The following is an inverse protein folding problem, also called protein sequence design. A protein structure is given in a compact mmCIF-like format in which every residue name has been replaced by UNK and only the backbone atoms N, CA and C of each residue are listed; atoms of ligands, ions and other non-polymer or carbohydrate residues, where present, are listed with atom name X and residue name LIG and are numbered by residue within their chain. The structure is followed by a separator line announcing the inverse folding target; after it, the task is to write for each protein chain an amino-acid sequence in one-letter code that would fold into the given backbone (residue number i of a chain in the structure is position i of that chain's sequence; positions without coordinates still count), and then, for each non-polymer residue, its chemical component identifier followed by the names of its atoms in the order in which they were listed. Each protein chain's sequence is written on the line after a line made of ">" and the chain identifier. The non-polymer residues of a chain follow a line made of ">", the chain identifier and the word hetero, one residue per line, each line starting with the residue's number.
data_IF_256604530971
#
_entry.id   IF_256604530971
#
_cell.length_a   1.000
_cell.length_b   1.000
_cell.length_c   1.000
_cell.angle_alpha   90.00
_cell.angle_beta   90.00
_cell.angle_gamma   90.00
#
_symmetry.space_group_name_H-M   'P 1'
#
loop_
_entity.id
_entity.type
_entity.pdbx_description
1 polymer ?
#
# COMPACT_ATOMS: atom_id res chain seq x y z
N UNK A 1 33.89 -11.21 72.53
CA UNK A 1 33.34 -12.23 73.28
C UNK A 1 33.08 -13.47 72.28
N UNK A 2 34.16 -14.29 72.76
CA UNK A 2 33.92 -15.60 71.67
C UNK A 2 32.56 -16.36 72.14
N UNK A 3 31.44 -16.66 71.21
CA UNK A 3 30.59 -17.42 71.49
C UNK A 3 30.99 -19.09 72.05
N UNK A 4 30.08 -19.58 72.83
CA UNK A 4 30.67 -20.96 73.36
C UNK A 4 30.50 -22.37 72.04
N UNK A 5 32.07 -23.16 72.28
CA UNK A 5 31.73 -23.87 71.12
C UNK A 5 30.69 -24.35 70.87
N UNK A 6 29.47 -24.57 72.27
CA UNK A 6 28.58 -25.38 71.43
C UNK A 6 27.75 -24.46 70.51
N UNK A 7 27.70 -23.52 70.19
CA UNK A 7 27.04 -22.37 69.63
C UNK A 7 27.55 -22.32 68.40
N UNK A 8 29.07 -22.14 67.91
CA UNK A 8 29.41 -22.20 66.82
C UNK A 8 29.30 -23.75 65.92
N UNK A 9 29.05 -24.76 66.60
CA UNK A 9 29.04 -25.84 65.98
C UNK A 9 27.53 -25.75 65.38
N UNK A 10 26.72 -25.20 66.21
CA UNK A 10 24.91 -25.06 65.94
C UNK A 10 24.52 -24.77 64.91
N UNK A 11 25.47 -23.20 64.61
CA UNK A 11 25.56 -22.04 63.78
C UNK A 11 25.69 -23.21 62.25
N UNK A 12 27.31 -24.00 62.44
CA UNK A 12 27.93 -24.91 61.54
C UNK A 12 26.40 -25.79 60.79
N UNK A 13 25.85 -26.59 61.60
CA UNK A 13 25.03 -27.73 61.61
C UNK A 13 23.82 -27.03 60.60
N UNK A 14 23.18 -25.87 61.14
CA UNK A 14 22.62 -24.52 60.61
C UNK A 14 22.98 -24.44 58.93
N UNK A 15 23.91 -23.84 58.99
CA UNK A 15 24.17 -23.54 57.52
C UNK A 15 24.89 -24.80 57.03
N UNK A 16 25.25 -26.03 56.97
CA UNK A 16 25.54 -26.96 56.22
C UNK A 16 23.81 -27.67 55.82
N UNK A 17 22.96 -27.22 56.52
CA UNK A 17 21.74 -27.99 55.88
C UNK A 17 20.87 -26.79 55.01
N UNK A 18 21.55 -25.49 55.23
CA UNK A 18 21.06 -24.30 54.05
C UNK A 18 22.12 -24.42 53.12
N UNK A 19 22.90 -25.06 52.95
CA UNK A 19 24.48 -25.15 51.60
C UNK A 19 23.15 -26.66 50.98
N UNK A 20 23.26 -27.38 51.66
CA UNK A 20 22.33 -28.90 51.05
C UNK A 20 20.79 -28.51 50.28
N UNK A 21 20.17 -27.42 51.14
CA UNK A 21 19.25 -26.98 50.00
C UNK A 21 19.31 -26.18 49.03
N UNK A 22 20.24 -25.31 48.91
CA UNK A 22 20.89 -24.21 47.98
C UNK A 22 21.93 -25.21 47.14
N UNK A 23 22.30 -26.33 47.46
CA UNK A 23 22.91 -26.92 46.48
C UNK A 23 21.93 -27.61 45.37
N UNK A 24 20.35 -28.52 45.95
CA UNK A 24 19.17 -29.08 45.42
C UNK A 24 18.50 -27.94 44.32
N UNK A 25 18.28 -26.62 45.50
CA UNK A 25 17.81 -25.53 44.27
C UNK A 25 18.55 -25.30 42.82
N UNK A 26 19.87 -24.80 43.17
CA UNK A 26 21.16 -24.59 42.13
C UNK A 26 21.04 -26.14 40.78
N UNK A 27 20.65 -27.18 41.57
CA UNK A 27 21.03 -28.45 40.68
C UNK A 27 19.66 -27.97 39.67
N UNK A 28 18.56 -28.21 40.09
CA UNK A 28 17.07 -27.86 39.69
C UNK A 28 17.13 -26.83 38.73
N UNK A 29 17.40 -25.38 39.30
CA UNK A 29 17.73 -24.96 38.12
C UNK A 29 18.64 -24.97 37.31
N UNK A 30 19.76 -25.54 37.29
CA UNK A 30 20.70 -25.86 36.30
C UNK A 30 19.56 -26.86 35.09
N UNK A 31 19.10 -27.89 35.46
CA UNK A 31 18.20 -28.55 34.63
C UNK A 31 17.16 -27.37 33.59
N UNK A 32 16.32 -26.70 34.63
CA UNK A 32 15.69 -25.76 33.83
C UNK A 32 16.27 -24.79 33.16
N UNK A 33 17.45 -24.63 33.10
CA UNK A 33 18.95 -23.69 32.47
C UNK A 33 19.34 -24.55 31.03
N UNK A 34 19.45 -26.17 31.42
CA UNK A 34 19.29 -26.69 30.30
C UNK A 34 18.44 -26.63 29.13
N UNK A 35 17.38 -26.86 29.67
CA UNK A 35 16.35 -27.27 28.71
C UNK A 35 15.50 -26.25 28.02
N UNK A 36 16.72 -24.68 28.91
CA UNK A 36 16.09 -23.52 27.73
C UNK A 36 15.76 -23.61 26.11
N UNK A 37 14.94 -23.40 25.72
CA UNK A 37 14.87 -23.79 24.03
C UNK A 37 15.79 -22.43 23.40
N UNK A 38 15.98 -21.21 24.39
CA UNK A 38 16.38 -20.11 23.26
C UNK A 38 18.08 -20.85 23.76
N UNK A 39 18.50 -21.11 24.72
CA UNK A 39 20.18 -21.57 24.76
C UNK A 39 20.12 -22.87 23.97
N UNK A 40 19.44 -23.79 23.69
CA UNK A 40 19.34 -24.48 22.78
C UNK A 40 19.96 -24.21 21.33
N UNK A 41 19.09 -23.55 20.83
CA UNK A 41 19.25 -22.59 19.83
C UNK A 41 20.54 -21.84 20.05
N UNK A 42 20.73 -21.36 20.72
CA UNK A 42 22.13 -20.63 20.40
C UNK A 42 23.10 -21.38 20.76
N UNK A 43 23.26 -22.34 21.12
CA UNK A 43 24.65 -23.33 21.18
C UNK A 43 24.57 -24.56 19.77
N UNK A 44 23.22 -24.49 19.34
CA UNK A 44 23.44 -25.01 18.00
C UNK A 44 23.81 -24.27 16.71
N UNK A 45 23.66 -22.87 16.75
CA UNK A 45 24.04 -22.07 15.86
C UNK A 45 25.12 -21.51 15.68
N UNK A 46 25.82 -21.33 14.51
CA UNK A 46 26.93 -20.80 14.08
C UNK A 46 26.68 -19.03 14.19
N UNK A 47 26.87 -18.85 15.29
CA UNK A 47 26.95 -17.39 16.37
C UNK A 47 27.54 -16.49 15.62
N UNK A 48 27.37 -14.86 15.00
CA UNK A 48 28.23 -13.93 14.68
C UNK A 48 28.71 -12.45 15.33
N UNK A 49 29.20 -11.97 15.44
CA UNK A 49 28.81 -10.49 15.82
C UNK A 49 28.70 -10.34 17.54
N UNK A 50 28.02 -9.53 17.43
CA UNK A 50 27.32 -9.26 19.30
C UNK A 50 26.77 -10.28 20.18
N UNK A 51 26.00 -11.11 19.41
CA UNK A 51 25.69 -12.43 19.94
C UNK A 51 26.62 -13.38 20.52
N UNK A 52 27.58 -13.75 19.46
CA UNK A 52 28.69 -14.37 19.59
C UNK A 52 29.72 -14.04 20.93
N UNK A 53 30.33 -12.76 20.76
CA UNK A 53 30.53 -11.95 22.30
C UNK A 53 29.95 -12.46 23.35
N UNK A 54 28.62 -12.03 23.28
CA UNK A 54 27.33 -11.85 24.38
C UNK A 54 27.85 -13.53 24.78
N UNK A 55 27.17 -14.88 24.04
CA UNK A 55 27.45 -16.10 24.16
C UNK A 55 28.74 -16.81 25.02
N UNK A 56 29.72 -16.11 23.96
CA UNK A 56 30.93 -16.74 24.84
C UNK A 56 31.05 -16.06 26.52
N UNK A 57 31.01 -14.81 26.49
CA UNK A 57 30.88 -14.61 28.26
C UNK A 57 30.00 -15.80 28.68
N UNK A 58 28.88 -16.01 28.06
CA UNK A 58 27.46 -16.72 29.13
C UNK A 58 28.11 -18.02 29.06
N UNK A 59 29.23 -18.54 27.93
CA UNK A 59 29.24 -19.90 28.12
C UNK A 59 30.57 -20.51 29.09
N UNK A 60 31.52 -19.02 29.35
CA UNK A 60 32.50 -18.72 30.19
C UNK A 60 31.74 -18.84 31.88
N UNK A 61 30.51 -18.07 31.76
CA UNK A 61 29.93 -18.05 33.11
C UNK A 61 29.20 -19.35 33.69
N UNK A 62 28.79 -20.05 32.25
CA UNK A 62 28.27 -21.54 32.29
C UNK A 62 29.30 -22.84 33.05
N UNK A 63 30.71 -22.30 32.41
CA UNK A 63 31.57 -23.17 33.30
C UNK A 63 31.42 -22.77 34.64
N UNK A 64 31.94 -21.48 35.37
CA UNK A 64 32.49 -21.41 35.97
C UNK A 64 31.17 -21.87 36.82
N UNK A 65 29.87 -21.96 36.52
CA UNK A 65 28.89 -21.99 37.55
C UNK A 65 29.05 -23.88 37.60
N UNK A 66 29.37 -24.15 36.61
CA UNK A 66 29.21 -25.73 36.70
C UNK A 66 30.57 -26.61 37.86
N UNK A 67 31.94 -25.29 37.82
CA UNK A 67 32.79 -25.47 38.40
C UNK A 67 32.47 -25.27 39.95
N UNK A 68 31.64 -24.20 40.42
CA UNK A 68 31.19 -24.05 41.67
C UNK A 68 30.21 -24.42 42.05
N UNK A 69 29.04 -25.26 41.24
CA UNK A 69 28.52 -26.46 41.67
C UNK A 69 29.44 -27.62 42.14
N UNK A 70 30.23 -28.24 41.16
CA UNK A 70 31.56 -29.36 41.43
C UNK A 70 31.83 -28.64 43.13
N UNK A 71 32.43 -27.84 43.37
CA UNK A 71 32.95 -27.31 44.81
C UNK A 71 32.03 -27.21 46.01
N UNK A 72 31.09 -27.08 45.59
CA UNK A 72 29.56 -26.56 46.64
C UNK A 72 29.15 -28.01 46.83
N UNK A 73 29.19 -28.87 46.20
CA UNK A 73 28.46 -30.41 46.53
C UNK A 73 30.10 -31.26 47.08
N UNK A 74 31.21 -30.98 46.78
CA UNK A 74 32.47 -31.42 47.16
C UNK A 74 32.16 -31.07 48.55
N UNK A 75 31.95 -29.89 48.84
CA UNK A 75 31.93 -29.17 50.12
C UNK A 75 31.37 -29.64 50.90
N UNK A 76 29.70 -30.05 50.95
CA UNK A 76 28.54 -30.31 51.27
C UNK A 76 28.79 -31.77 51.77
N UNK A 77 29.34 -32.49 50.92
CA UNK A 77 29.55 -33.87 51.00
C UNK A 77 30.96 -34.37 52.07
N UNK A 78 32.33 -33.62 51.93
CA UNK A 78 33.18 -33.28 52.84
C UNK A 78 32.45 -32.76 54.05
N UNK A 79 31.75 -32.36 54.17
CA UNK A 79 31.09 -31.64 55.69
C UNK A 79 30.02 -32.31 56.53
N UNK A 80 29.52 -32.92 55.72
CA UNK A 80 28.79 -34.15 56.14
C UNK A 80 29.08 -35.16 56.52
N UNK A 81 30.29 -35.97 55.44
CA UNK A 81 31.09 -36.94 55.89
C UNK A 81 31.60 -36.70 57.28
N UNK A 82 32.27 -35.41 57.45
CA UNK A 82 33.26 -35.03 58.35
C UNK A 82 32.05 -34.93 59.79
N UNK A 83 30.79 -34.87 59.66
CA UNK A 83 29.66 -34.42 61.03
C UNK A 83 28.98 -35.73 61.30
N UNK A 84 29.34 -37.01 60.25
CA UNK A 84 28.89 -38.11 60.39
C UNK A 84 30.23 -39.06 61.13
N UNK A 85 30.92 -38.75 61.76
CA UNK A 85 32.30 -39.60 62.09
C UNK A 85 32.21 -40.23 63.86
N UNK A 86 32.22 -41.46 63.90
CA UNK A 86 31.60 -41.59 65.08
C UNK A 86 32.81 -41.34 66.23
N UNK A 87 33.65 -40.75 65.79
CA UNK A 87 34.62 -40.13 66.85
C UNK A 87 34.66 -38.81 66.17
N UNK A 88 34.69 -37.34 66.77
CA UNK A 88 34.55 -36.01 67.05
C UNK A 88 35.44 -35.03 67.63
N UNK A 89 36.54 -35.16 67.60
CA UNK A 89 37.54 -34.69 68.57
C UNK A 89 37.03 -32.87 68.31
N UNK A 90 37.80 -32.12 69.31
CA UNK A 90 37.84 -30.70 69.53
C UNK A 90 38.24 -29.70 68.10
N UNK A 91 39.51 -30.70 67.81
CA UNK A 91 40.40 -30.03 66.57
C UNK A 91 39.68 -30.36 65.31
N UNK A 92 38.86 -31.56 65.06
CA UNK A 92 38.16 -31.81 63.95
C UNK A 92 36.60 -30.81 64.25
N UNK A 93 36.04 -31.04 64.96
CA UNK A 93 35.36 -29.47 65.40
C UNK A 93 35.16 -28.56 65.12
N UNK A 94 36.56 -27.78 65.18
CA UNK A 94 36.90 -26.33 64.81
C UNK A 94 37.44 -26.60 63.20
N UNK A 95 37.70 -27.72 62.93
CA UNK A 95 37.97 -27.95 61.63
C UNK A 95 36.81 -27.67 60.66
N UNK A 96 36.17 -28.78 61.21
CA UNK A 96 34.30 -28.60 60.82
C UNK A 96 33.48 -26.97 60.33
N UNK A 97 33.67 -26.24 61.72
CA UNK A 97 33.45 -24.78 61.63
C UNK A 97 33.73 -23.83 60.76
N UNK A 98 35.67 -24.42 60.50
CA UNK A 98 36.00 -23.13 59.35
C UNK A 98 35.94 -23.68 57.87
N UNK A 99 35.77 -25.08 58.02
CA UNK A 99 35.07 -25.90 56.93
C UNK A 99 33.78 -25.15 55.91
N UNK A 100 33.36 -24.70 57.08
CA UNK A 100 31.44 -24.79 56.89
C UNK A 100 31.47 -22.53 56.90
N UNK A 101 31.98 -22.36 57.69
CA UNK A 101 31.53 -20.83 58.34
C UNK A 101 33.10 -20.41 57.72
N UNK A 102 33.91 -20.71 57.28
CA UNK A 102 35.31 -19.91 57.11
C UNK A 102 34.90 -20.07 55.20
N UNK A 103 36.80 -19.80 55.01
CA UNK A 103 37.12 -19.89 53.98
C UNK A 103 38.11 -21.05 53.21
N UNK A 104 36.67 -21.94 53.09
CA UNK A 104 37.45 -23.44 53.05
C UNK A 104 37.25 -23.66 51.73
N UNK A 105 37.07 -22.81 50.60
CA UNK A 105 36.72 -23.13 49.22
C UNK A 105 37.86 -22.76 48.50
N UNK A 106 38.62 -23.59 47.18
CA UNK A 106 40.10 -23.35 47.41
C UNK A 106 39.53 -23.14 45.71
N UNK A 107 39.07 -22.00 44.82
CA UNK A 107 38.82 -21.63 43.69
C UNK A 107 39.97 -22.14 42.19
N UNK A 108 41.26 -21.74 43.01
CA UNK A 108 42.59 -21.95 41.89
C UNK A 108 43.65 -21.71 42.85
N UNK A 109 44.47 -22.23 41.99
CA UNK A 109 46.21 -22.65 42.86
C UNK A 109 46.52 -21.95 41.66
N UNK A 110 47.40 -20.81 42.00
CA UNK A 110 48.37 -20.59 40.72
C UNK A 110 50.30 -20.75 41.17
N UNK A 111 50.78 -21.32 40.39
CA UNK A 111 51.97 -21.38 40.59
C UNK A 111 53.08 -20.70 40.20
N UNK A 112 53.43 -19.70 41.05
CA UNK A 112 54.02 -18.55 40.79
C UNK A 112 55.16 -19.45 40.40
N UNK A 113 55.88 -18.35 39.23
CA UNK A 113 56.98 -18.71 38.52
C UNK A 113 58.44 -18.20 39.39
N UNK A 114 59.57 -19.35 38.93
CA UNK A 114 60.37 -19.20 39.90
C UNK A 114 61.10 -17.91 39.44
N UNK A 115 60.68 -17.05 39.04
CA UNK A 115 61.84 -15.75 38.77
C UNK A 115 60.96 -14.78 39.52
N UNK A 116 59.68 -15.18 39.94
CA UNK A 116 58.62 -14.23 40.18
C UNK A 116 58.90 -14.32 41.66
N UNK A 117 59.56 -15.40 42.55
CA UNK A 117 59.42 -16.12 43.47
C UNK A 117 60.52 -15.28 44.90
N UNK A 118 60.15 -14.73 45.73
CA UNK A 118 61.09 -14.17 46.83
C UNK A 118 61.68 -16.07 47.65
N UNK A 119 62.75 -15.35 48.06
CA UNK A 119 63.35 -16.42 49.03
C UNK A 119 62.45 -17.39 49.96
N UNK A 120 61.29 -16.78 50.39
CA UNK A 120 60.64 -16.93 51.20
C UNK A 120 59.03 -16.46 51.08
N UNK A 121 58.90 -16.62 49.70
CA UNK A 121 57.95 -16.35 48.93
C UNK A 121 57.05 -17.78 48.74
N UNK A 122 55.47 -18.20 48.96
CA UNK A 122 54.71 -19.15 48.94
C UNK A 122 54.99 -19.57 47.15
N UNK A 123 55.24 -20.70 46.92
CA UNK A 123 55.45 -21.08 45.35
C UNK A 123 54.01 -21.21 44.58
N UNK A 124 52.74 -21.18 45.43
CA UNK A 124 51.04 -21.21 45.17
C UNK A 124 50.49 -20.10 45.39
N UNK A 125 49.58 -19.49 44.75
CA UNK A 125 48.84 -18.49 45.44
C UNK A 125 47.74 -19.18 45.26
N UNK A 126 47.16 -19.52 46.41
CA UNK A 126 45.53 -20.45 46.30
C UNK A 126 44.22 -18.97 46.62
N UNK A 127 43.69 -18.82 46.33
CA UNK A 127 42.65 -17.89 46.06
C UNK A 127 41.13 -18.54 46.60
N UNK A 128 41.14 -18.28 47.78
CA UNK A 128 40.29 -19.18 48.70
C UNK A 128 38.95 -18.23 49.22
N UNK A 129 37.51 -18.27 48.67
CA UNK A 129 36.47 -18.16 48.85
C UNK A 129 35.47 -18.66 50.23
N UNK A 130 34.45 -17.93 50.89
CA UNK A 130 33.11 -18.17 51.69
C UNK A 130 32.53 -19.16 50.87
N UNK A 131 31.56 -20.32 51.09
CA UNK A 131 30.50 -20.77 50.65
C UNK A 131 29.33 -19.67 50.42
N UNK A 132 29.54 -18.15 51.12
CA UNK A 132 28.04 -17.61 50.82
C UNK A 132 28.90 -17.04 49.32
N UNK A 133 30.07 -16.38 49.29
CA UNK A 133 30.93 -15.56 48.11
C UNK A 133 30.93 -16.53 46.88
N UNK A 134 31.18 -17.76 47.21
CA UNK A 134 31.13 -18.84 45.96
C UNK A 134 29.10 -18.68 45.26
N UNK A 135 27.89 -19.00 46.30
CA UNK A 135 26.70 -18.65 46.15
C UNK A 135 26.52 -17.20 45.30
N UNK A 136 27.18 -16.53 45.73
CA UNK A 136 27.23 -15.14 45.41
C UNK A 136 27.07 -15.43 43.47
N UNK A 137 28.85 -15.29 43.80
CA UNK A 137 29.10 -15.55 42.01
C UNK A 137 28.69 -16.51 41.13
N UNK A 138 28.05 -17.72 42.04
CA UNK A 138 27.23 -18.50 41.16
C UNK A 138 25.55 -17.75 40.56
N UNK A 139 25.20 -17.29 41.75
CA UNK A 139 24.12 -16.36 41.12
C UNK A 139 24.30 -15.34 40.19
N UNK A 140 25.58 -14.68 40.48
CA UNK A 140 25.94 -13.77 39.03
C UNK A 140 26.48 -14.06 37.66
N UNK A 141 27.04 -15.31 37.82
CA UNK A 141 27.12 -16.39 36.55
C UNK A 141 25.88 -16.89 35.86
N UNK A 142 24.96 -17.44 36.80
CA UNK A 142 23.33 -17.95 35.92
C UNK A 142 22.74 -16.47 35.65
N UNK A 143 22.58 -15.82 36.59
CA UNK A 143 21.75 -14.31 36.03
C UNK A 143 22.76 -13.92 34.63
N UNK A 144 23.74 -14.18 34.14
CA UNK A 144 24.33 -13.42 33.18
C UNK A 144 23.79 -14.45 31.91
N UNK A 145 24.02 -15.79 32.29
CA UNK A 145 23.85 -16.63 31.50
C UNK A 145 22.05 -16.69 30.84
N UNK A 146 21.16 -16.38 32.25
CA UNK A 146 19.78 -16.27 31.66
C UNK A 146 19.64 -14.70 31.09
N UNK A 147 20.02 -13.84 31.07
CA UNK A 147 19.97 -12.69 30.25
C UNK A 147 19.99 -12.83 28.62
N UNK A 148 21.22 -12.78 28.47
CA UNK A 148 21.50 -13.42 27.23
C UNK A 148 20.60 -14.25 26.17
N UNK A 149 20.35 -15.43 27.45
CA UNK A 149 19.13 -16.22 26.39
C UNK A 149 17.68 -15.78 26.58
N UNK A 150 17.32 -14.95 27.36
CA UNK A 150 15.85 -14.23 27.65
C UNK A 150 15.97 -13.08 26.70
N UNK A 151 17.09 -12.56 26.10
CA UNK A 151 16.96 -11.55 25.16
C UNK A 151 17.29 -11.91 23.92
N UNK A 152 18.03 -12.70 23.38
CA UNK A 152 17.99 -13.62 22.03
C UNK A 152 16.71 -13.98 21.53
N UNK A 153 16.06 -15.04 22.69
CA UNK A 153 14.76 -15.34 22.82
C UNK A 153 13.41 -14.14 22.10
N UNK A 154 13.90 -13.36 23.19
CA UNK A 154 12.93 -11.90 22.87
C UNK A 154 12.69 -11.03 21.71
N UNK A 155 13.87 -11.57 21.08
CA UNK A 155 14.48 -10.65 19.52
C UNK A 155 13.96 -11.92 19.00
N UNK A 156 14.28 -12.82 19.11
CA UNK A 156 12.87 -13.95 17.92
C UNK A 156 11.80 -13.88 17.63
N UNK A 157 11.38 -13.75 19.16
CA UNK A 157 9.67 -13.46 19.42
C UNK A 157 9.31 -12.78 18.55
N UNK A 158 9.67 -11.36 18.25
CA UNK A 158 9.80 -10.19 18.07
C UNK A 158 9.40 -9.81 16.33
N UNK A 159 10.55 -10.36 16.00
CA UNK A 159 11.46 -9.97 14.94
C UNK A 159 10.80 -11.67 13.94
N UNK A 160 10.75 -12.52 14.12
CA UNK A 160 10.19 -13.85 13.53
C UNK A 160 9.33 -13.57 13.19
N UNK A 161 8.22 -13.74 13.45
CA UNK A 161 6.97 -13.35 12.63
C UNK A 161 6.72 -12.14 12.02
N UNK A 162 7.46 -11.01 12.63
CA UNK A 162 7.16 -9.63 11.68
C UNK A 162 7.89 -10.21 10.02
N UNK A 163 9.12 -11.10 10.49
CA UNK A 163 9.79 -11.45 9.06
C UNK A 163 9.42 -12.06 8.22
N UNK A 164 8.41 -12.87 8.83
CA UNK A 164 7.57 -13.87 7.80
C UNK A 164 6.00 -13.35 7.62
N UNK A 165 5.55 -12.25 8.27
CA UNK A 165 4.41 -11.14 7.12
C UNK A 165 5.07 -10.44 6.35
N UNK A 166 6.07 -10.09 6.12
CA UNK A 166 6.59 -9.14 5.10
C UNK A 166 7.45 -10.08 3.98
N UNK A 167 7.00 -11.31 4.20
CA UNK A 167 7.53 -12.48 3.13
C UNK A 167 6.38 -12.74 2.34
N UNK A 168 5.37 -13.28 3.62
CA UNK A 168 3.98 -13.27 2.43
C UNK A 168 3.48 -12.10 2.19
N UNK A 169 3.71 -10.87 2.52
CA UNK A 169 3.32 -9.58 1.80
C UNK A 169 3.98 -9.47 0.74
N UNK A 170 4.98 -9.30 0.73
CA UNK A 170 6.11 -9.45 -0.53
C UNK A 170 5.55 -10.72 -1.96
N UNK A 171 5.52 -11.61 -1.63
CA UNK A 171 4.98 -12.64 -2.35
C UNK A 171 3.41 -12.69 -2.42
N UNK A 172 2.87 -12.22 -2.11
CA UNK A 172 1.09 -11.33 -2.39
C UNK A 172 1.38 -10.24 -3.50
N UNK A 173 1.84 -9.26 -3.43
CA UNK A 173 2.65 -8.01 -4.15
C UNK A 173 3.26 -8.67 -5.74
N UNK A 174 3.97 -9.67 -5.36
CA UNK A 174 4.78 -10.14 -6.92
C UNK A 174 3.93 -11.15 -7.60
N UNK A 175 3.02 -11.98 -6.79
CA UNK A 175 2.14 -12.41 -7.76
C UNK A 175 1.46 -11.75 -8.57
N UNK A 176 1.04 -10.20 -8.01
CA UNK A 176 0.08 -9.27 -8.78
C UNK A 176 0.67 -8.05 -9.74
N UNK A 177 2.11 -8.43 -9.83
CA UNK A 177 3.15 -7.00 -10.00
C UNK A 177 3.68 -7.97 -10.97
N UNK A 178 4.42 -6.52 -12.42
CA UNK A 178 5.41 -6.99 -13.08
C UNK A 178 6.76 -7.15 -12.58
N UNK A 179 8.24 -7.95 -12.88
CA UNK A 179 8.89 -7.72 -12.55
C UNK A 179 9.31 -6.39 -11.68
N UNK A 180 10.00 -5.71 -11.08
CA UNK A 180 10.14 -4.66 -10.42
C UNK A 180 11.61 -5.00 -9.01
N UNK A 181 12.26 -3.99 -9.52
CA UNK A 181 13.75 -3.86 -8.89
C UNK A 181 13.87 -3.49 -7.81
N UNK A 182 12.11 -2.85 -7.26
CA UNK A 182 11.90 -2.74 -5.58
C UNK A 182 11.81 -3.71 -5.04
N UNK A 183 10.76 -4.31 -5.33
CA UNK A 183 10.55 -5.97 -4.85
C UNK A 183 11.46 -6.68 -4.82
N UNK A 184 12.74 -6.83 -6.00
CA UNK A 184 14.04 -7.64 -5.59
C UNK A 184 14.94 -7.00 -4.65
N UNK A 185 14.81 -6.00 -4.36
CA UNK A 185 15.55 -4.96 -3.29
C UNK A 185 15.03 -5.17 -1.92
N UNK A 186 13.46 -5.40 -1.97
CA UNK A 186 12.73 -5.73 -0.68
C UNK A 186 13.44 -7.17 -0.25
N UNK A 187 13.02 -8.19 -1.21
CA UNK A 187 13.56 -9.48 -0.98
C UNK A 187 14.80 -9.92 -0.89
N UNK A 188 15.82 -9.03 -1.08
CA UNK A 188 17.31 -8.98 -0.95
C UNK A 188 17.80 -8.57 0.63
N UNK A 189 16.85 -7.67 0.92
CA UNK A 189 16.56 -7.26 2.20
C UNK A 189 15.99 -8.17 3.15
N UNK A 190 15.20 -8.36 3.19
CA UNK A 190 14.54 -9.56 3.93
C UNK A 190 15.48 -10.65 4.10
N UNK A 191 16.24 -11.38 3.16
CA UNK A 191 17.00 -12.21 3.14
C UNK A 191 18.51 -12.11 4.15
N UNK A 192 18.93 -10.38 4.09
CA UNK A 192 19.91 -10.49 4.96
C UNK A 192 19.38 -10.16 6.20
N UNK A 193 18.17 -9.46 6.56
CA UNK A 193 17.76 -10.00 7.77
C UNK A 193 17.11 -10.91 8.66
N UNK A 194 16.96 -11.67 8.03
CA UNK A 194 16.42 -12.82 8.19
C UNK A 194 17.80 -14.06 9.00
N UNK A 195 18.82 -13.38 7.61
CA UNK A 195 20.09 -13.96 8.04
C UNK A 195 20.64 -13.66 8.91
N UNK A 196 20.65 -12.63 8.94
CA UNK A 196 21.17 -11.82 10.51
C UNK A 196 20.63 -12.35 11.91
N UNK A 197 19.10 -12.54 11.77
CA UNK A 197 18.47 -12.97 13.01
C UNK A 197 18.76 -14.10 13.48
N UNK A 198 19.26 -15.18 12.55
CA UNK A 198 19.82 -16.46 12.55
C UNK A 198 21.02 -16.31 13.27
N UNK A 199 21.92 -15.88 13.55
CA UNK A 199 23.22 -15.81 13.10
C UNK A 199 23.49 -14.78 14.51
N UNK A 200 23.16 -13.62 14.23
CA UNK A 200 23.21 -12.42 15.29
C UNK A 200 22.29 -11.53 16.05
N UNK A 201 20.95 -12.12 16.38
CA UNK A 201 19.98 -11.62 17.49
C UNK A 201 20.19 -10.49 17.62
N UNK A 202 20.79 -10.37 18.52
CA UNK A 202 21.32 -8.89 19.28
C UNK A 202 21.80 -7.86 19.00
N UNK A 203 22.79 -8.36 17.35
CA UNK A 203 23.16 -7.29 16.77
C UNK A 203 22.35 -6.84 15.12
N UNK A 204 21.05 -7.76 15.18
CA UNK A 204 19.92 -7.50 14.23
C UNK A 204 19.57 -6.28 14.49
N UNK A 205 19.18 -4.91 13.76
CA UNK A 205 19.11 -3.79 13.76
C UNK A 205 16.89 -3.81 13.40
N UNK A 206 16.51 -3.54 13.77
CA UNK A 206 15.21 -3.67 13.55
C UNK A 206 14.34 -2.80 12.20
N UNK A 207 15.49 -1.23 12.35
CA UNK A 207 14.91 -0.53 11.18
C UNK A 207 14.95 -1.02 9.93
N UNK A 208 16.09 -2.63 9.74
CA UNK A 208 15.78 -3.15 8.55
C UNK A 208 14.51 -3.59 7.57
N UNK A 209 14.00 -4.40 8.61
CA UNK A 209 12.42 -4.99 8.85
C UNK A 209 11.20 -3.96 8.25
N UNK A 210 11.97 -2.29 8.86
CA UNK A 210 10.69 -1.13 8.41
C UNK A 210 11.23 -0.89 7.00
N UNK A 211 12.56 -0.75 6.88
CA UNK A 211 12.80 -0.07 5.34
C UNK A 211 12.35 -1.14 4.44
N UNK A 212 12.32 -2.73 4.71
CA UNK A 212 11.19 -3.78 3.59
C UNK A 212 10.49 -3.57 3.94
N UNK A 213 9.16 -3.48 4.44
CA UNK A 213 8.18 -2.87 4.64
C UNK A 213 7.77 -1.88 3.81
N UNK A 214 8.63 -0.03 3.78
CA UNK A 214 8.25 1.00 3.44
C UNK A 214 8.59 0.18 1.74
N UNK A 215 9.90 -0.31 1.27
CA UNK A 215 9.63 -0.98 -0.08
C UNK A 215 8.37 -1.46 -0.83
N UNK A 216 8.24 -2.77 0.05
CA UNK A 216 6.62 -3.15 -0.21
C UNK A 216 5.52 -2.04 -0.28
N UNK A 217 5.39 -1.32 0.39
CA UNK A 217 4.14 -0.67 0.56
C UNK A 217 4.48 0.42 -0.80
N UNK A 218 5.63 0.43 -0.93
CA UNK A 218 5.71 1.74 -2.37
C UNK A 218 5.69 0.99 -3.80
N UNK A 219 5.73 -0.04 -3.49
CA UNK A 219 5.50 -0.93 -4.75
C UNK A 219 4.13 -1.41 -4.69
N UNK A 220 3.48 -1.93 -3.60
CA UNK A 220 1.89 -2.02 -4.36
C UNK A 220 0.75 -0.69 -4.22
N UNK A 221 1.47 0.47 -4.06
CA UNK A 221 1.08 1.92 -3.93
C UNK A 221 1.55 2.33 -5.42
N UNK A 222 2.57 1.95 -6.18
CA UNK A 222 2.88 1.92 -8.04
C UNK A 222 2.02 1.10 -8.71
N UNK A 223 1.47 -0.09 -8.21
CA UNK A 223 0.75 -0.96 -8.75
C UNK A 223 -0.61 -0.34 -8.74
N UNK A 224 -1.18 0.43 -7.32
CA UNK A 224 -2.30 0.40 -7.57
C UNK A 224 -2.51 1.79 -8.28
N UNK A 225 -1.85 2.89 -8.35
CA UNK A 225 -1.98 4.32 -8.86
C UNK A 225 -1.83 3.49 -10.25
N UNK A 226 -1.04 2.90 -11.13
CA UNK A 226 -1.05 2.10 -12.32
C UNK A 226 -2.30 1.73 -13.10
N UNK A 227 -2.70 0.81 -11.96
CA UNK A 227 -4.19 -0.24 -12.19
C UNK A 227 -5.43 0.77 -11.89
N UNK A 228 -5.75 2.23 -11.27
CA UNK A 228 -6.56 2.94 -11.74
C UNK A 228 -6.12 3.96 -12.49
N UNK A 229 -4.90 4.42 -13.10
CA UNK A 229 -5.00 5.12 -14.44
C UNK A 229 -5.08 3.91 -15.35
N UNK A 230 -5.29 2.63 -15.60
CA UNK A 230 -5.58 2.18 -16.55
C UNK A 230 -7.02 1.66 -16.49
N UNK A 231 -7.28 2.00 -15.89
CA UNK A 231 -8.73 1.58 -15.41
C UNK A 231 -9.41 3.44 -15.71
N UNK A 232 -9.16 4.49 -15.86
CA UNK A 232 -9.88 5.89 -16.38
C UNK A 232 -9.74 5.38 -17.36
N UNK A 233 -8.32 5.32 -18.00
CA UNK A 233 -8.19 5.67 -19.74
C UNK A 233 -8.96 4.30 -20.31
N UNK A 234 -9.49 3.33 -19.99
CA UNK A 234 -10.40 2.79 -20.50
C UNK A 234 -11.49 2.66 -20.60
N UNK A 235 -12.38 3.56 -18.88
CA UNK A 235 -13.29 4.61 -19.83
C UNK A 235 -13.17 5.22 -20.46
N UNK A 236 -12.46 6.13 -20.59
CA UNK A 236 -12.39 7.42 -21.21
C UNK A 236 -12.27 7.12 -22.63
N UNK A 237 -11.65 5.74 -23.15
CA UNK A 237 -11.71 5.05 -24.50
C UNK A 237 -13.14 4.43 -24.80
N UNK A 238 -13.86 3.95 -23.75
CA UNK A 238 -15.07 3.48 -24.16
C UNK A 238 -15.71 5.00 -24.32
N UNK A 239 -16.26 6.00 -23.80
CA UNK A 239 -16.70 7.09 -24.08
C UNK A 239 -16.30 7.23 -25.40
N UNK A 240 -14.99 7.31 -25.71
CA UNK A 240 -14.72 7.70 -27.14
C UNK A 240 -15.94 7.23 -28.33
N UNK A 241 -15.47 5.26 -27.72
CA UNK A 241 -16.07 4.65 -29.21
C UNK A 241 -17.54 5.35 -29.09
N UNK A 242 -18.18 5.50 -28.16
CA UNK A 242 -19.73 6.10 -28.03
C UNK A 242 -20.01 7.11 -28.85
N UNK A 243 -18.98 8.39 -28.31
CA UNK A 243 -18.73 9.68 -29.52
C UNK A 243 -18.40 8.95 -30.75
N UNK A 244 -18.00 7.99 -30.86
CA UNK A 244 -17.33 7.61 -32.67
C UNK A 244 -18.89 7.60 -33.33
N UNK A 245 -19.88 6.33 -32.06
CA UNK A 245 -21.74 6.25 -32.95
C UNK A 245 -22.02 7.19 -32.66
N UNK A 246 -22.04 8.35 -31.94
CA UNK A 246 -23.14 9.47 -32.38
C UNK A 246 -22.65 10.54 -33.13
N UNK A 247 -21.05 10.70 -33.65
CA UNK A 247 -20.71 11.48 -34.98
C UNK A 247 -21.42 10.51 -35.74
N UNK A 248 -21.44 9.23 -36.40
CA UNK A 248 -21.71 8.76 -37.65
C UNK A 248 -23.13 8.88 -37.49
N UNK A 249 -24.31 8.52 -36.49
CA UNK A 249 -25.20 9.31 -36.40
C UNK A 249 -25.70 10.55 -36.66
N UNK A 250 -25.01 11.55 -36.24
CA UNK A 250 -25.10 13.08 -36.86
C UNK A 250 -24.67 12.92 -37.86
N UNK A 251 -23.59 12.63 -39.04
CA UNK A 251 -23.29 12.58 -39.94
C UNK A 251 -24.91 11.91 -40.94
N UNK A 252 -25.40 10.87 -40.82
CA UNK A 252 -26.39 10.20 -41.59
C UNK A 252 -27.36 11.42 -41.37
N UNK A 253 -27.96 12.13 -40.44
CA UNK A 253 -28.97 13.09 -39.81
C UNK A 253 -28.20 14.69 -40.77
N UNK A 254 -26.95 14.90 -40.69
CA UNK A 254 -26.85 16.02 -41.58
C UNK A 254 -26.84 16.47 -42.87
N UNK A 255 -26.33 14.65 -43.69
CA UNK A 255 -26.74 14.59 -45.01
C UNK A 255 -28.32 14.20 -45.31
N UNK A 256 -28.99 13.34 -44.55
CA UNK A 256 -30.42 13.39 -44.65
C UNK A 256 -30.64 14.91 -44.73
N UNK A 257 -30.92 15.95 -43.83
CA UNK A 257 -31.04 17.29 -43.76
C UNK A 257 -30.51 17.85 -45.18
N UNK A 258 -29.66 17.90 -45.32
CA UNK A 258 -29.10 18.95 -47.02
C UNK A 258 -30.11 17.95 -48.00
N UNK A 259 -29.84 17.05 -48.10
CA UNK A 259 -30.70 16.38 -49.05
C UNK A 259 -31.94 16.39 -49.42
N UNK A 260 -32.82 16.90 -48.19
CA UNK A 260 -34.05 17.33 -48.27
C UNK A 260 -33.89 19.04 -48.80
N UNK A 261 -33.10 19.39 -48.51
CA UNK A 261 -33.37 20.89 -48.93
C UNK A 261 -32.63 20.83 -50.45
N UNK A 262 -31.92 20.01 -50.79
CA UNK A 262 -31.45 20.23 -52.74
C UNK A 262 -31.93 20.18 -53.31
N UNK A 263 -31.48 21.09 -54.32
CA UNK A 263 -32.91 21.38 -55.05
C UNK A 263 -33.85 22.06 -54.82
N UNK A 264 -33.89 22.74 -53.59
CA UNK A 264 -35.92 23.64 -53.45
C UNK A 264 -34.65 24.91 -52.59
N UNK A 265 -33.76 24.82 -52.27
CA UNK A 265 -33.18 26.50 -52.06
C UNK A 265 -32.07 26.36 -52.71
N UNK A 266 -31.00 27.48 -52.23
CA UNK A 266 -30.01 27.83 -53.31
C UNK A 266 -28.57 27.48 -52.45
N UNK A 267 -27.61 26.64 -53.43
CA UNK A 267 -27.00 26.03 -52.59
C UNK A 267 -25.92 26.89 -51.43
N UNK A 268 -25.79 28.09 -51.92
CA UNK A 268 -24.81 28.88 -50.67
C UNK A 268 -25.81 29.04 -49.58
N UNK A 269 -26.76 28.97 -49.53
CA UNK A 269 -27.81 28.72 -48.49
C UNK A 269 -27.76 27.74 -47.41
N UNK A 270 -27.19 26.03 -48.09
CA UNK A 270 -27.43 25.05 -47.91
C UNK A 270 -25.88 25.14 -46.74
N UNK A 271 -25.82 24.81 -45.23
CA UNK A 271 -25.29 24.74 -44.32
C UNK A 271 -24.38 23.07 -44.93
N UNK A 272 -23.21 22.80 -45.41
CA UNK A 272 -22.32 21.47 -45.85
C UNK A 272 -21.50 21.48 -44.81
N UNK A 273 -21.35 20.56 -44.21
CA UNK A 273 -20.04 20.44 -43.49
C UNK A 273 -18.79 19.54 -43.86
N UNK A 274 -17.95 20.00 -44.62
CA UNK A 274 -16.78 19.30 -45.46
C UNK A 274 -15.99 18.81 -44.54
N UNK A 275 -15.11 17.68 -45.27
CA UNK A 275 -14.07 17.08 -44.84
C UNK A 275 -14.48 15.42 -44.24
N UNK A 276 -13.84 14.31 -44.25
CA UNK A 276 -14.46 13.34 -44.14
C UNK A 276 -13.98 12.23 -43.03
N UNK A 277 -14.78 11.73 -42.44
CA UNK A 277 -14.97 11.20 -41.17
C UNK A 277 -13.39 9.70 -40.88
N UNK A 278 -12.77 9.62 -42.31
CA UNK A 278 -11.90 8.51 -42.15
C UNK A 278 -10.54 9.32 -41.42
N UNK A 279 -10.22 10.39 -41.14
CA UNK A 279 -9.24 10.43 -39.90
C UNK A 279 -9.60 10.38 -38.88
N UNK A 280 -10.97 10.48 -38.21
CA UNK A 280 -11.17 10.21 -37.17
C UNK A 280 -11.53 8.86 -36.72
N UNK A 281 -11.80 8.13 -37.86
CA UNK A 281 -12.03 6.26 -37.38
C UNK A 281 -10.31 6.29 -37.73
N UNK A 282 -9.66 6.02 -38.10
CA UNK A 282 -8.34 5.72 -38.38
C UNK A 282 -7.65 6.10 -37.19
N UNK A 283 -8.25 7.41 -36.33
CA UNK A 283 -7.55 8.06 -35.04
C UNK A 283 -8.01 7.16 -34.45
N UNK A 284 -9.41 6.78 -33.92
CA UNK A 284 -9.62 5.52 -33.11
C UNK A 284 -9.04 4.18 -32.89
N UNK A 285 -9.21 3.87 -34.29
CA UNK A 285 -8.40 2.14 -34.44
C UNK A 285 -6.95 2.41 -34.19
N UNK A 286 -6.19 3.86 -34.15
CA UNK A 286 -4.90 3.43 -33.83
C UNK A 286 -4.92 3.83 -32.19
N UNK A 287 -5.64 3.97 -31.47
CA UNK A 287 -5.90 4.41 -30.41
C UNK A 287 -6.03 3.32 -29.46
N UNK A 288 -7.38 2.53 -30.30
CA UNK A 288 -7.55 0.66 -29.89
C UNK A 288 -5.93 0.07 -29.85
N UNK A 289 -5.15 0.09 -30.78
CA UNK A 289 -4.13 -0.58 -30.89
C UNK A 289 -3.54 -0.69 -29.74
N UNK A 290 -2.74 0.57 -29.89
CA UNK A 290 -2.31 0.94 -28.71
C UNK A 290 -2.79 0.80 -27.24
N UNK A 291 -4.07 0.69 -27.20
CA UNK A 291 -4.84 0.03 -25.65
C UNK A 291 -4.29 -1.15 -25.66
N UNK A 292 -4.73 -2.55 -26.41
CA UNK A 292 -4.26 -4.07 -26.86
C UNK A 292 -2.49 -3.70 -26.61
N UNK A 293 -1.29 -3.27 -27.42
CA UNK A 293 -0.47 -3.32 -26.96
C UNK A 293 -0.03 -2.97 -25.82
N UNK A 294 -1.29 -2.74 -24.66
CA UNK A 294 -0.46 -2.25 -23.25
C UNK A 294 0.25 -0.63 -22.98
N UNK A 295 0.79 0.40 -24.63
CA UNK A 295 0.86 1.42 -24.25
C UNK A 295 0.35 2.46 -24.12
N UNK A 296 -0.20 2.48 -22.52
CA UNK A 296 -0.88 3.73 -22.01
C UNK A 296 -0.75 4.78 -21.81
N UNK A 297 0.86 5.11 -21.90
CA UNK A 297 1.65 6.63 -21.34
C UNK A 297 1.47 6.95 -22.74
N UNK A 298 1.06 6.63 -24.16
CA UNK A 298 0.94 7.01 -25.51
C UNK A 298 -0.66 7.51 -25.52
N UNK A 299 -1.34 6.84 -24.77
CA UNK A 299 -2.97 6.68 -25.11
C UNK A 299 -3.34 8.37 -24.46
N UNK A 300 -3.15 8.96 -23.38
CA UNK A 300 -3.72 9.66 -22.92
C UNK A 300 -3.57 10.95 -23.81
N UNK A 301 -2.72 11.63 -24.68
CA UNK A 301 -2.31 12.33 -24.99
C UNK A 301 -3.29 12.41 -26.78
N UNK A 302 -3.08 11.17 -27.17
CA UNK A 302 -4.04 10.92 -28.39
C UNK A 302 -5.49 11.07 -28.05
N UNK A 303 -5.61 10.37 -27.24
CA UNK A 303 -7.18 10.28 -26.57
C UNK A 303 -7.80 11.83 -26.38
N UNK A 304 -6.97 12.29 -25.67
CA UNK A 304 -7.64 13.92 -25.46
C UNK A 304 -7.58 14.71 -27.03
N UNK A 305 -7.06 14.40 -27.36
CA UNK A 305 -6.76 15.17 -28.96
C UNK A 305 -7.86 14.67 -29.96
N UNK A 306 -7.40 12.64 -29.89
CA UNK A 306 -9.42 12.65 -30.72
C UNK A 306 -10.55 13.14 -29.75
N UNK A 307 -10.68 13.11 -28.90
CA UNK A 307 -12.18 13.22 -28.27
C UNK A 307 -12.20 15.61 -28.81
N UNK A 308 -11.55 16.06 -28.64
CA UNK A 308 -12.03 17.34 -29.13
C UNK A 308 -11.75 17.73 -30.38
N UNK A 309 -11.24 16.72 -30.92
CA UNK A 309 -11.86 16.92 -32.70
C UNK A 309 -12.83 16.18 -32.84
N UNK A 310 -13.16 15.00 -32.57
CA UNK A 310 -14.66 14.51 -32.05
C UNK A 310 -15.83 15.35 -31.86
N UNK A 311 -15.58 16.19 -30.60
CA UNK A 311 -16.83 16.70 -30.37
C UNK A 311 -16.84 17.89 -31.16
N UNK A 312 -15.64 19.16 -31.70
CA UNK A 312 -15.98 19.88 -32.61
C UNK A 312 -16.82 19.68 -33.88
N UNK A 313 -16.64 18.63 -34.32
CA UNK A 313 -17.09 18.16 -35.79
C UNK A 313 -18.34 17.96 -35.25
N UNK A 314 -18.84 17.07 -34.41
CA UNK A 314 -20.03 16.43 -33.78
C UNK A 314 -20.95 17.92 -33.67
N UNK A 315 -20.23 19.31 -33.01
CA UNK A 315 -21.22 20.30 -32.97
C UNK A 315 -21.93 20.45 -34.79
N UNK A 316 -20.42 20.76 -35.01
CA UNK A 316 -20.66 21.17 -36.80
C UNK A 316 -21.66 20.35 -37.37
N UNK A 317 -21.58 19.15 -37.12
CA UNK A 317 -22.62 18.34 -37.81
C UNK A 317 -23.99 18.58 -37.28
N UNK A 318 -24.32 19.19 -36.05
CA UNK A 318 -25.71 19.03 -35.79
C UNK A 318 -25.86 20.54 -35.84
N UNK A 319 -25.09 21.52 -35.63
CA UNK A 319 -25.52 23.25 -36.44
C UNK A 319 -25.82 22.42 -38.12
N UNK A 320 -25.46 21.97 -38.70
CA UNK A 320 -25.69 21.74 -40.22
C UNK A 320 -27.36 21.16 -40.69
N UNK A 321 -27.20 20.12 -39.72
CA UNK A 321 -28.65 19.41 -40.02
C UNK A 321 -29.59 20.42 -39.35
N UNK A 322 -29.66 21.10 -38.32
CA UNK A 322 -30.73 22.30 -37.64
C UNK A 322 -30.60 23.24 -38.60
N UNK A 323 -29.70 23.90 -39.26
CA UNK A 323 -29.80 25.13 -40.13
C UNK A 323 -30.87 24.30 -41.32
N UNK A 324 -30.50 23.43 -42.29
CA UNK A 324 -31.08 23.08 -42.96
C UNK A 324 -32.73 22.72 -42.53
N UNK A 325 -32.64 22.15 -41.55
CA UNK A 325 -34.01 21.35 -41.05
C UNK A 325 -35.02 22.46 -41.14
N UNK A 326 -34.39 24.00 -40.30
CA UNK A 326 -34.72 25.07 -40.25
C UNK A 326 -35.11 26.09 -41.10
N UNK A 327 -34.26 25.95 -42.62
CA UNK A 327 -35.02 26.25 -43.89
C UNK A 327 -36.31 25.67 -44.03
N UNK A 328 -36.25 24.28 -44.26
CA UNK A 328 -37.59 23.82 -44.60
C UNK A 328 -38.99 24.20 -43.66
N UNK A 329 -38.43 24.32 -42.65
CA UNK A 329 -39.65 24.40 -41.06
C UNK A 329 -40.07 25.84 -41.76
N UNK A 330 -39.40 27.34 -41.79
CA UNK A 330 -39.58 28.16 -42.02
C UNK A 330 -40.55 28.36 -43.62
N UNK A 331 -39.88 27.33 -44.54
CA UNK A 331 -40.95 27.72 -45.83
C UNK A 331 -41.98 27.24 -45.61
N UNK A 332 -42.53 25.71 -44.97
CA UNK A 332 -43.81 25.36 -44.30
C UNK A 332 -45.00 25.75 -43.61
N UNK A 333 -43.64 27.17 -42.38
CA UNK A 333 -44.64 28.06 -41.93
C UNK A 333 -45.40 29.32 -42.52
N UNK A 334 -44.33 29.37 -43.61
CA UNK A 334 -44.98 30.49 -44.46
C UNK A 334 -46.06 30.38 -45.58
N UNK A 335 -45.86 29.18 -45.51
CA UNK A 335 -47.01 28.74 -46.36
C UNK A 335 -48.55 28.39 -45.91
N UNK A 336 -48.34 27.53 -44.56
CA UNK A 336 -49.47 27.50 -44.07
C UNK A 336 -49.78 29.05 -43.06
N UNK A 337 -48.91 30.04 -43.03
CA UNK A 337 -49.53 31.11 -42.54
C UNK A 337 -50.19 31.99 -44.07
N UNK A 338 -49.81 31.82 -45.10
CA UNK A 338 -50.45 31.95 -46.55
C UNK A 338 -51.80 31.68 -46.99
N UNK A 339 -51.77 29.93 -46.58
CA UNK A 339 -53.59 29.47 -46.36
C UNK A 339 -54.25 30.09 -45.46
N UNK A 340 -53.79 30.43 -44.09
CA UNK A 340 -54.46 30.84 -43.01
C UNK A 340 -55.41 32.50 -43.72
N UNK A 341 -54.03 33.21 -44.08
CA UNK A 341 -54.59 34.48 -44.09
C UNK A 341 -55.41 34.31 -45.28
N UNK A 342 -55.44 33.51 -46.69
CA UNK A 342 -56.52 33.06 -47.80
C UNK A 342 -57.19 32.93 -46.75
N UNK A 343 -57.36 31.86 -46.29
CA UNK A 343 -58.78 31.29 -45.71
C UNK A 343 -59.71 32.78 -44.56
N UNK A 344 -58.46 33.62 -44.16
CA UNK A 344 -59.16 34.72 -43.59
C UNK A 344 -59.87 35.55 -44.51
N UNK A 345 -59.03 35.77 -45.58
CA UNK A 345 -60.14 36.82 -46.55
C UNK A 345 -60.96 36.25 -47.45
N UNK A 346 -61.06 35.01 -47.41
CA UNK A 346 -62.44 34.14 -48.06
C UNK A 346 -63.62 34.58 -47.31
N UNK A 347 -63.21 34.24 -46.02
CA UNK A 347 -64.56 34.37 -44.91
C UNK A 347 -64.85 35.64 -44.45
N UNK A 348 -64.11 36.47 -45.34
CA UNK A 348 -64.72 38.27 -45.19
C UNK A 348 -64.83 38.63 -46.72
N UNK A 349 -65.70 37.70 -47.63
CA UNK A 349 -65.73 37.86 -49.10
C UNK A 349 -65.05 38.70 -49.84
N UNK A 350 -63.65 38.80 -49.31
CA UNK A 350 -62.42 39.40 -50.14
C UNK A 350 -61.54 38.67 -50.81
N UNK A 351 -62.19 37.14 -51.03
CA UNK A 351 -61.09 35.82 -52.04
C UNK A 351 -60.87 36.54 -53.50
N UNK A 352 -61.57 37.52 -54.15
CA UNK A 352 -61.40 37.93 -55.69
C UNK A 352 -61.37 39.44 -55.44
N UNK A 353 -60.50 40.36 -54.23
CA UNK A 353 -60.21 41.42 -54.29
C UNK A 353 -59.11 42.04 -55.30
N UNK A 354 -59.12 42.91 -56.32
CA UNK A 354 -58.47 43.54 -57.14
C UNK A 354 -56.60 43.27 -56.63
N UNK A 355 -56.57 44.24 -55.23
CA UNK A 355 -55.26 44.25 -54.64
C UNK A 355 -54.83 42.89 -54.10
N UNK A 356 -55.45 42.26 -53.62
CA UNK A 356 -55.14 40.69 -52.99
C UNK A 356 -54.33 39.57 -54.02
N UNK A 357 -55.07 39.52 -55.52
CA UNK A 357 -54.84 38.58 -55.90
C UNK A 357 -53.30 38.67 -56.44
N UNK A 358 -53.07 39.65 -56.92
CA UNK A 358 -51.39 39.49 -57.61
C UNK A 358 -50.41 39.61 -55.89
N UNK A 359 -50.53 40.36 -55.27
CA UNK A 359 -49.73 39.64 -53.83
C UNK A 359 -49.96 38.59 -53.33
N UNK A 360 -50.92 37.49 -53.88
CA UNK A 360 -51.20 36.15 -53.67
C UNK A 360 -50.28 35.91 -54.28
N UNK A 361 -50.29 35.54 -55.72
CA UNK A 361 -49.64 35.23 -57.18
C UNK A 361 -47.84 35.47 -56.53
N UNK A 362 -47.67 36.48 -56.24
CA UNK A 362 -46.23 36.76 -55.85
C UNK A 362 -45.47 35.94 -54.19
N UNK A 363 -46.40 35.69 -53.69
CA UNK A 363 -46.38 35.04 -52.71
C UNK A 363 -46.16 33.33 -52.47
N UNK A 364 -47.16 33.29 -53.64
CA UNK A 364 -47.00 31.71 -54.06
C UNK A 364 -45.66 31.43 -55.12
N UNK A 365 -45.74 32.19 -56.01
CA UNK A 365 -44.34 31.98 -56.76
C UNK A 365 -42.81 32.48 -56.32
N UNK A 366 -42.78 32.80 -55.08
CA UNK A 366 -41.88 32.69 -54.14
C UNK A 366 -41.79 31.36 -52.95
N UNK A 367 -42.80 30.95 -53.05
CA UNK A 367 -42.83 30.08 -51.65
C UNK A 367 -42.59 28.85 -52.62
N UNK A 368 -43.50 28.43 -53.98
CA UNK A 368 -43.38 27.04 -54.48
C UNK A 368 -42.61 27.13 -55.71
N UNK A 369 -42.01 28.04 -56.42
CA UNK A 369 -40.94 27.94 -57.33
C UNK A 369 -39.55 27.66 -56.34
N UNK A 370 -39.09 26.92 -57.08
CA UNK A 370 -37.12 26.33 -56.62
C UNK A 370 -36.26 26.72 -57.46
N UNK A 371 -35.08 27.53 -56.83
CA UNK A 371 -34.46 27.81 -55.56
C UNK A 371 -36.17 28.86 -54.73
N UNK A 372 -35.93 28.35 -53.49
CA UNK A 372 -37.03 29.14 -52.60
C UNK A 372 -36.34 30.38 -52.12
N UNK A 373 -36.35 31.52 -52.40
CA UNK A 373 -35.52 32.81 -51.44
C UNK A 373 -36.62 32.87 -50.30
N UNK A 374 -36.07 32.59 -49.12
CA UNK A 374 -36.89 32.81 -47.78
C UNK A 374 -36.98 34.37 -47.35
N UNK A 375 -36.21 34.98 -47.93
CA UNK A 375 -36.32 36.39 -47.50
C UNK A 375 -37.50 37.27 -48.66
N UNK A 376 -37.00 36.82 -49.60
CA UNK A 376 -38.19 37.21 -50.62
C UNK A 376 -39.59 36.77 -50.24
N UNK A 377 -40.04 35.24 -50.04
CA UNK A 377 -41.22 34.80 -49.77
C UNK A 377 -41.34 35.59 -48.56
N UNK A 378 -40.77 35.80 -47.33
CA UNK A 378 -41.01 36.16 -45.94
C UNK A 378 -41.81 37.87 -46.61
N UNK A 379 -41.03 38.29 -46.87
CA UNK A 379 -41.51 39.79 -47.56
C UNK A 379 -42.69 39.72 -48.48
N UNK A 380 -42.94 39.00 -49.24
CA UNK A 380 -43.99 38.74 -50.45
C UNK A 380 -45.39 38.61 -49.17
N UNK A 381 -45.30 37.42 -48.71
CA UNK A 381 -46.19 36.95 -47.36
C UNK A 381 -46.83 37.74 -46.64
N UNK A 382 -45.73 38.74 -45.68
CA UNK A 382 -46.04 40.09 -44.68
C UNK A 382 -46.86 40.96 -45.81
N UNK A 383 -46.15 41.56 -47.04
CA UNK A 383 -47.02 42.37 -47.44
C UNK A 383 -48.80 41.77 -48.07
N UNK A 384 -48.93 40.83 -48.34
CA UNK A 384 -50.30 40.16 -48.04
C UNK A 384 -51.22 39.90 -46.61
N UNK A 385 -50.32 39.46 -45.82
CA UNK A 385 -51.29 39.84 -44.67
C UNK A 385 -51.56 41.21 -43.93
N UNK A 386 -50.56 42.20 -44.68
CA UNK A 386 -51.05 43.67 -43.90
C UNK A 386 -51.88 43.81 -44.94
N UNK A 387 -52.03 43.66 -46.28
CA UNK A 387 -53.05 44.28 -46.98
C UNK A 387 -54.36 43.67 -46.92
N UNK A 388 -54.45 42.36 -46.17
CA UNK A 388 -55.72 41.44 -46.07
C UNK A 388 -56.21 42.56 -44.44
N UNK A 389 -54.83 42.41 -43.90
CA UNK A 389 -55.88 43.20 -42.74
C UNK A 389 -55.97 44.27 -42.84
N UNK A 390 -55.54 45.09 -43.21
CA UNK A 390 -55.59 46.79 -43.63
C UNK A 390 -57.57 46.67 -44.46
N UNK A 391 -57.56 46.02 -45.44
CA UNK A 391 -59.08 45.51 -46.18
C UNK A 391 -59.93 44.92 -44.81
N UNK A 392 -59.68 44.36 -44.23
CA UNK A 392 -60.53 43.63 -42.90
C UNK A 392 -60.89 44.42 -42.25
N UNK A 393 -60.01 45.07 -41.62
CA UNK A 393 -60.46 46.61 -40.87
C UNK A 393 -61.26 47.89 -41.23
N UNK A 394 -61.04 48.12 -42.60
CA UNK A 394 -61.81 49.16 -43.99
C UNK A 394 -63.22 48.72 -43.87
N UNK A 395 -63.15 47.04 -44.28
CA UNK A 395 -64.82 46.42 -44.88
C UNK A 395 -65.73 46.07 -43.17
N UNK A 396 -64.70 46.35 -42.10
CA UNK A 396 -65.19 46.37 -40.72
C UNK A 396 -66.30 47.70 -40.21
N UNK A 397 -65.08 48.50 -40.67
CA UNK A 397 -66.04 50.01 -40.26
C UNK A 397 -67.20 50.42 -41.50
N UNK A 398 -67.47 50.30 -43.02
CA UNK A 398 -68.50 50.15 -43.59
C UNK A 398 -69.63 49.07 -43.47
N UNK A 399 -69.49 48.00 -42.76
CA UNK A 399 -70.40 47.43 -42.08
C UNK A 399 -71.11 47.87 -41.03
N UNK A 400 -71.11 49.00 -40.25
CA UNK A 400 -71.22 49.31 -38.82
C UNK A 400 -72.36 50.15 -38.89
N UNK A 401 -72.93 51.09 -40.42
CA UNK A 401 -74.27 51.83 -40.09
C UNK A 401 -75.27 51.24 -40.16
#
# INVERSE_FOLDING_TARGET
>A
MTAPPAELLARADAELRRLEAAATTVAANLVDLDDNSARKELDGARLTGATAAAWADATTALAQLWDGYGLLTALTTGARAARDQRRFSDAEKAAYVEQVLGRSITLSVATVPLAQRGLLGAGQVSTTCTPAELLAAMEAAFATVVDVATRAGQVWQRLLPRAAELAAALAGVRALADPDATLDEADRRLGEVTAALATDPLGCDENGLTAVQALIDRADAERTSAAELREALSRRLADARTLAGELAEAERAARAAADAVSGRFADADIAAVTGGDSDLVAGLAAIDALATAGHWSLLSPRLADWNRRARQRLAALRDAADHNRGLLATRNELRGRLDAYQAKAARRGLAEDPTLTPLTETARAALWTAPCDLSAARTAVAAYQDAVTALTATHTRDGKL
#
